data_IF_897664232040
#
_entry.id   IF_897664232040
#
_cell.length_a   1.000
_cell.length_b   1.000
_cell.length_c   1.000
_cell.angle_alpha   90.00
_cell.angle_beta   90.00
_cell.angle_gamma   90.00
#
_symmetry.space_group_name_H-M   'P 1'
#
loop_
_entity.id
_entity.type
_entity.pdbx_description
1 polymer ?
#
# COMPACT_ATOMS: atom_id res chain seq x y z
N UNK A 1 6.28 -1.90 -2.60
CA UNK A 1 6.38 -3.77 -2.33
C UNK A 1 7.25 -3.54 -1.27
N UNK A 2 6.82 -4.90 -0.37
CA UNK A 2 7.83 -5.42 0.52
C UNK A 2 8.23 -6.86 -0.30
N UNK A 3 9.74 -7.22 0.27
CA UNK A 3 10.22 -8.61 0.47
C UNK A 3 11.19 -8.90 1.27
N UNK A 4 10.54 -9.96 2.17
CA UNK A 4 11.05 -10.39 3.30
C UNK A 4 12.43 -11.04 2.87
N UNK A 5 13.14 -11.69 3.78
CA UNK A 5 14.16 -12.33 3.92
C UNK A 5 14.51 -13.82 3.10
N UNK A 6 13.03 -14.51 3.30
CA UNK A 6 12.11 -15.86 2.87
C UNK A 6 12.04 -15.61 1.43
N UNK A 7 12.12 -14.57 0.96
CA UNK A 7 11.77 -14.20 -1.15
C UNK A 7 9.88 -14.48 -0.71
N UNK A 8 9.46 -13.83 0.78
CA UNK A 8 7.82 -13.37 0.48
C UNK A 8 7.54 -11.76 0.09
N UNK A 9 6.62 -12.17 -1.15
CA UNK A 9 6.39 -10.98 -1.76
C UNK A 9 5.21 -10.06 -1.06
N UNK A 10 5.16 -8.64 -0.72
CA UNK A 10 4.04 -8.48 -0.98
C UNK A 10 3.63 -7.01 -1.67
N UNK A 11 2.84 -6.40 -2.01
CA UNK A 11 2.60 -5.20 -2.78
C UNK A 11 1.86 -4.18 -1.63
N UNK A 12 3.06 -3.51 -1.45
CA UNK A 12 2.32 -2.26 -0.39
C UNK A 12 0.68 -1.01 -0.89
N UNK A 13 1.32 -1.06 -1.97
CA UNK A 13 0.03 -0.27 -2.76
C UNK A 13 0.28 -0.19 -4.20
N UNK A 14 -0.88 0.24 -5.14
CA UNK A 14 -0.49 -0.42 -6.39
C UNK A 14 -0.11 0.89 -7.25
N UNK A 15 0.14 2.31 -6.75
CA UNK A 15 0.66 3.42 -7.27
C UNK A 15 0.88 4.70 -5.53
N UNK A 16 1.57 5.48 -6.18
CA UNK A 16 2.23 6.77 -5.17
C UNK A 16 0.92 7.40 -4.35
N UNK A 17 -0.17 7.31 -5.61
CA UNK A 17 -1.67 8.16 -4.70
C UNK A 17 -2.37 6.80 -4.01
N UNK A 18 -2.19 5.75 -4.07
CA UNK A 18 -2.66 4.85 -3.19
C UNK A 18 -1.75 4.74 -2.07
N UNK A 19 -0.24 4.96 -2.09
CA UNK A 19 0.70 4.92 -0.77
C UNK A 19 0.76 5.79 -0.04
N UNK A 20 -0.17 7.62 -0.65
CA UNK A 20 -0.34 8.50 0.01
C UNK A 20 -1.46 8.28 1.03
N UNK A 21 -2.61 7.68 0.48
CA UNK A 21 -3.63 7.66 0.71
C UNK A 21 -3.57 6.50 2.19
N UNK A 22 -3.10 5.36 1.95
CA UNK A 22 -2.65 4.34 3.21
C UNK A 22 -2.10 5.56 4.49
N UNK A 23 -0.50 6.27 4.32
CA UNK A 23 -0.03 7.26 5.20
C UNK A 23 -1.11 8.00 5.76
N UNK A 24 -2.10 8.98 4.83
CA UNK A 24 -2.75 9.23 5.61
C UNK A 24 -4.08 8.95 6.38
N UNK A 25 -4.27 7.74 5.97
CA UNK A 25 -4.96 7.27 6.91
C UNK A 25 -4.32 7.14 8.36
N UNK A 26 -2.95 7.52 8.67
CA UNK A 26 -2.00 6.43 9.35
C UNK A 26 -1.84 4.98 9.08
N UNK A 27 -2.19 4.79 8.08
CA UNK A 27 -1.02 3.29 8.18
C UNK A 27 -0.18 3.34 7.37
N UNK A 28 1.17 2.28 7.86
CA UNK A 28 2.13 2.58 7.52
C UNK A 28 2.83 1.13 6.58
N UNK A 29 4.04 0.94 5.59
CA UNK A 29 4.22 0.27 5.02
C UNK A 29 3.98 -1.41 5.60
N UNK A 30 4.93 -1.25 7.13
CA UNK A 30 4.88 -2.53 7.52
C UNK A 30 3.64 -3.41 8.43
N UNK A 31 2.56 -2.16 8.57
CA UNK A 31 1.10 -2.54 8.98
C UNK A 31 0.58 -3.16 7.94
N UNK A 32 0.67 -2.80 6.60
CA UNK A 32 0.04 -3.75 5.28
C UNK A 32 0.88 -4.78 5.34
N UNK A 33 1.91 -5.28 6.16
CA UNK A 33 2.20 -6.84 5.95
C UNK A 33 2.15 -7.74 7.03
N UNK A 34 2.62 -6.52 8.27
CA UNK A 34 2.28 -7.64 9.63
C UNK A 34 1.07 -7.85 9.94
N UNK A 35 0.17 -6.49 9.78
CA UNK A 35 -1.27 -6.47 9.98
C UNK A 35 -1.70 -5.27 10.94
N UNK A 36 -2.82 -4.88 10.74
CA UNK A 36 -3.23 -3.30 11.38
C UNK A 36 -3.94 -4.13 12.94
N UNK A 37 -2.62 -3.56 14.34
CA UNK A 37 -3.00 -4.18 15.43
C UNK A 37 -3.18 -3.03 16.03
N UNK A 38 -3.80 -1.77 15.45
CA UNK A 38 -4.47 -0.41 16.12
C UNK A 38 -5.29 -0.25 15.39
N UNK A 39 -6.80 1.04 16.00
CA UNK A 39 -7.66 1.34 14.99
C UNK A 39 -6.92 2.61 13.93
N UNK A 40 -6.20 2.49 13.00
CA UNK A 40 -5.79 3.71 12.31
C UNK A 40 -6.23 5.37 12.42
N UNK A 41 -5.13 6.26 12.71
CA UNK A 41 -6.04 7.59 12.99
C UNK A 41 -5.93 8.70 11.37
N UNK A 42 -6.71 8.95 10.93
CA UNK A 42 -6.03 9.76 10.20
C UNK A 42 -4.88 10.92 10.32
N UNK A 43 -4.31 11.56 9.73
CA UNK A 43 -3.03 12.55 9.83
C UNK A 43 -3.79 13.49 9.31
N UNK A 44 -3.73 14.82 9.71
CA UNK A 44 -4.28 16.28 8.83
C UNK A 44 -3.33 16.45 7.72
N UNK A 45 -1.68 16.42 7.90
CA UNK A 45 -0.75 17.00 7.19
C UNK A 45 -0.71 16.02 6.24
N UNK A 46 -1.03 14.78 6.20
CA UNK A 46 -0.92 13.70 5.35
C UNK A 46 -2.06 13.69 4.40
N UNK A 47 -3.35 13.76 5.10
CA UNK A 47 -4.13 13.91 4.13
C UNK A 47 -4.46 15.10 3.11
N UNK A 48 -3.95 16.26 3.30
CA UNK A 48 -3.84 17.71 2.64
C UNK A 48 -2.64 17.24 1.09
N UNK A 49 -1.83 16.14 1.72
CA UNK A 49 -0.83 15.84 1.09
C UNK A 49 -1.64 15.08 -0.23
N UNK A 50 -1.96 13.70 0.47
CA UNK A 50 -2.70 13.22 -0.92
C UNK A 50 -3.81 13.78 -1.67
N UNK A 51 -4.28 14.67 -0.71
CA UNK A 51 -5.76 15.23 -1.36
C UNK A 51 -5.03 16.23 -2.67
N UNK A 52 -3.69 16.96 -2.29
CA UNK A 52 -3.38 17.65 -3.49
C UNK A 52 -2.49 17.21 -4.33
N UNK A 53 -1.84 15.71 -4.48
CA UNK A 53 -1.11 14.84 -5.10
C UNK A 53 -2.28 14.12 -5.72
N UNK A 54 -3.44 13.76 -5.58
CA UNK A 54 -4.09 12.59 -6.36
C UNK A 54 -5.47 13.17 -6.74
N UNK A 55 -5.98 14.88 -6.63
CA UNK A 55 -6.89 15.45 -6.54
C UNK A 55 -8.15 14.24 -6.09
N UNK A 56 -8.03 12.87 -5.97
CA UNK A 56 -9.61 12.27 -5.26
C UNK A 56 -9.95 12.52 -3.81
N UNK A 57 -10.82 12.06 -3.46
CA UNK A 57 -11.60 11.70 -2.32
C UNK A 57 -10.80 10.97 -1.32
N UNK A 58 -10.60 10.61 -0.43
CA UNK A 58 -10.16 10.37 0.65
C UNK A 58 -10.61 8.58 0.41
N UNK A 59 -9.47 7.59 0.67
CA UNK A 59 -10.41 6.12 0.29
C UNK A 59 -9.84 5.35 1.71
N UNK A 60 -10.92 4.69 1.56
CA UNK A 60 -10.73 3.69 3.26
C UNK A 60 -9.48 2.89 2.64
N UNK A 61 -8.98 2.52 4.16
CA UNK A 61 -8.05 1.83 4.15
C UNK A 61 -8.22 -0.04 3.32
N UNK A 62 -9.07 -0.91 3.58
CA UNK A 62 -9.45 -1.94 3.31
C UNK A 62 -9.26 -1.90 1.77
N UNK A 63 -9.54 -0.98 1.45
CA UNK A 63 -10.26 -0.81 -0.09
C UNK A 63 -8.73 -0.96 -0.98
N UNK A 64 -7.68 -0.05 -0.05
CA UNK A 64 -6.48 0.52 -0.59
C UNK A 64 -5.49 -1.10 -0.88
N UNK A 65 -5.32 -1.45 0.42
CA UNK A 65 -5.17 -2.72 0.31
C UNK A 65 -5.61 -3.77 -0.25
N UNK A 66 -6.99 -4.34 -1.05
CA UNK A 66 -7.40 -5.05 -1.64
C UNK A 66 -7.14 -4.74 -3.25
N UNK A 67 -7.15 -3.56 -3.41
CA UNK A 67 -6.76 -3.54 -4.70
C UNK A 67 -5.04 -3.60 -4.80
N UNK A 68 -3.89 -3.22 -3.62
CA UNK A 68 -2.67 -3.81 -4.12
C UNK A 68 -2.56 -5.65 -3.86
N UNK A 69 -3.04 -5.94 -3.35
CA UNK A 69 -3.37 -7.55 -3.59
C UNK A 69 -2.98 -7.99 -4.81
N UNK A 70 -4.34 -7.19 -5.45
CA UNK A 70 -4.54 -7.49 -7.11
C UNK A 70 -3.57 -7.42 -8.26
N UNK A 71 -2.08 -6.68 -7.68
CA UNK A 71 -1.43 -6.11 -8.10
C UNK A 71 -0.35 -7.47 -7.77
N UNK A 72 -0.71 -8.44 -6.91
CA UNK A 72 0.87 -9.24 -6.42
C UNK A 72 1.01 -9.86 -7.28
N UNK A 73 0.11 -11.36 -8.02
CA UNK A 73 0.15 -12.13 -8.91
C UNK A 73 0.86 -11.41 -10.53
N UNK A 74 0.71 -10.52 -10.38
CA UNK A 74 1.43 -9.61 -11.92
C UNK A 74 3.30 -9.48 -11.44
N UNK A 75 3.28 -8.76 -10.43
CA UNK A 75 4.56 -8.54 -9.95
C UNK A 75 5.40 -10.31 -9.46
N UNK A 76 4.89 -11.24 -8.73
CA UNK A 76 5.44 -12.83 -9.03
C UNK A 76 5.97 -13.14 -10.02
N UNK A 77 4.80 -13.05 -11.07
CA UNK A 77 5.20 -13.44 -12.70
C UNK A 77 6.28 -12.78 -13.20
N UNK A 78 6.35 -11.14 -12.94
CA UNK A 78 7.82 -10.47 -13.53
C UNK A 78 8.58 -10.88 -12.77
N UNK A 79 8.97 -11.26 -11.72
CA UNK A 79 10.08 -11.43 -10.47
C UNK A 79 11.00 -12.84 -11.43
N UNK A 80 9.82 -13.93 -11.23
CA UNK A 80 10.30 -14.62 -12.03
C UNK A 80 10.30 -15.19 -13.45
N UNK A 81 10.45 -14.08 -13.95
CA UNK A 81 10.48 -14.31 -15.47
C UNK A 81 12.13 -13.86 -15.74
N UNK A 82 12.71 -13.05 -15.11
CA UNK A 82 14.00 -12.27 -14.30
C UNK A 82 14.95 -13.34 -14.06
N UNK A 83 14.49 -14.65 -13.66
CA UNK A 83 15.44 -15.69 -12.45
C UNK A 83 15.65 -16.89 -13.89
N UNK A 84 15.38 -16.73 -15.13
CA UNK A 84 15.18 -17.79 -15.85
C UNK A 84 16.40 -17.43 -17.36
#
# INVERSE_FOLDING_TARGET
MFLGSEGELQVIARDLGDYLWLLANGVGPLETVDGIHRVPEPIPELLAVAQRHTGTAQRPVDALIAAADVELPALTALINSGTN
#
